data_IF_974233605115
#
_entry.id   IF_974233605115
#
_cell.length_a   1.000
_cell.length_b   1.000
_cell.length_c   1.000
_cell.angle_alpha   90.00
_cell.angle_beta   90.00
_cell.angle_gamma   90.00
#
_symmetry.space_group_name_H-M   'P 1'
#
loop_
_entity.id
_entity.type
_entity.pdbx_description
1 polymer ?
#
# COMPACT_ATOMS: atom_id res chain seq x y z
N UNK A 1 51.31 62.11 -16.47
CA UNK A 1 51.95 62.70 -15.67
C UNK A 1 51.61 62.31 -14.24
N UNK A 2 52.95 61.57 -13.44
CA UNK A 2 53.10 61.82 -11.92
C UNK A 2 51.94 60.53 -11.70
N UNK A 3 52.99 59.16 -11.52
CA UNK A 3 54.22 59.00 -10.13
C UNK A 3 53.50 59.26 -8.63
N UNK A 4 53.57 58.50 -8.32
CA UNK A 4 54.00 58.41 -7.07
C UNK A 4 53.40 56.88 -5.95
N UNK A 5 54.47 55.71 -6.27
CA UNK A 5 54.28 54.46 -5.10
C UNK A 5 55.46 55.09 -4.24
N UNK A 6 55.64 54.30 -2.60
CA UNK A 6 55.74 53.33 -2.52
C UNK A 6 55.39 52.97 -0.89
N UNK A 7 54.92 52.04 -0.34
CA UNK A 7 55.73 51.21 0.98
C UNK A 7 55.17 49.81 0.81
N UNK A 8 55.97 49.07 0.84
CA UNK A 8 55.70 47.68 1.41
C UNK A 8 56.52 47.48 2.61
N UNK A 9 57.09 46.12 3.03
CA UNK A 9 56.14 44.80 3.06
C UNK A 9 56.73 44.32 5.00
N UNK A 10 55.77 43.13 5.29
CA UNK A 10 56.37 42.79 5.94
C UNK A 10 55.11 41.34 6.18
N UNK A 11 55.87 40.11 5.75
CA UNK A 11 55.66 38.69 5.89
C UNK A 11 56.11 38.46 7.30
N UNK A 12 54.48 37.35 8.18
CA UNK A 12 54.70 36.88 8.76
C UNK A 12 53.87 35.27 8.81
N UNK A 13 54.28 34.06 8.59
CA UNK A 13 53.24 32.91 8.33
C UNK A 13 52.93 32.77 9.92
N UNK A 14 51.81 31.91 9.66
CA UNK A 14 51.62 30.73 10.47
C UNK A 14 50.25 30.58 11.68
N UNK A 15 49.32 29.69 11.45
CA UNK A 15 48.38 28.77 12.15
C UNK A 15 48.01 29.08 13.42
N UNK A 16 46.52 29.44 13.66
CA UNK A 16 45.75 28.39 14.61
C UNK A 16 44.67 27.59 14.01
N UNK A 17 43.85 26.61 14.52
CA UNK A 17 42.80 25.86 14.30
C UNK A 17 41.94 26.18 15.08
N UNK A 18 40.85 26.05 14.59
CA UNK A 18 39.63 26.19 15.91
C UNK A 18 38.37 26.25 15.19
N UNK A 19 37.92 24.78 14.94
CA UNK A 19 35.90 25.01 15.53
C UNK A 19 35.21 25.51 15.01
N UNK A 20 34.11 25.25 14.24
CA UNK A 20 32.87 25.53 14.13
C UNK A 20 32.30 25.92 12.74
N UNK A 21 31.36 25.55 12.37
CA UNK A 21 30.04 25.18 11.88
C UNK A 21 29.48 24.41 11.41
N UNK A 22 28.62 23.36 12.31
CA UNK A 22 28.05 21.74 11.87
C UNK A 22 26.46 22.36 11.36
N UNK A 23 26.25 23.01 9.90
CA UNK A 23 25.06 23.35 9.59
C UNK A 23 24.01 21.70 9.81
N UNK A 24 23.29 22.17 10.87
CA UNK A 24 22.62 21.19 11.04
C UNK A 24 21.16 21.43 10.72
N UNK A 25 20.68 21.52 9.51
CA UNK A 25 19.08 21.44 8.46
C UNK A 25 18.91 20.36 9.07
N UNK A 26 18.05 20.72 9.99
CA UNK A 26 16.96 19.67 10.67
C UNK A 26 15.80 19.60 9.20
N UNK A 27 15.98 18.15 8.59
CA UNK A 27 14.77 17.62 7.93
C UNK A 27 13.40 17.59 8.31
N UNK A 28 13.15 18.38 8.91
CA UNK A 28 11.77 18.60 9.42
C UNK A 28 10.61 17.95 8.51
N UNK A 29 10.84 16.45 8.76
CA UNK A 29 9.19 15.60 7.72
C UNK A 29 8.08 16.40 9.01
N UNK A 30 7.45 16.71 8.77
CA UNK A 30 5.94 17.20 9.09
C UNK A 30 5.47 16.10 9.38
N UNK A 31 5.92 15.11 10.66
CA UNK A 31 4.77 14.13 10.64
C UNK A 31 3.50 14.32 11.14
N UNK A 32 2.78 15.50 11.43
CA UNK A 32 1.37 15.96 11.48
C UNK A 32 0.45 16.35 10.56
N UNK A 33 0.45 15.87 9.71
CA UNK A 33 -0.54 15.70 8.48
C UNK A 33 -1.18 13.85 8.58
N UNK A 34 -0.67 13.24 9.30
CA UNK A 34 -1.17 11.65 8.99
C UNK A 34 -2.40 11.19 9.82
N UNK A 35 -2.90 12.47 10.34
CA UNK A 35 -4.17 11.70 11.11
C UNK A 35 -5.27 12.65 9.88
N UNK A 36 -6.49 11.21 9.69
CA UNK A 36 -7.24 11.51 9.27
C UNK A 36 -8.22 11.59 7.94
N UNK A 37 -7.17 10.71 7.10
CA UNK A 37 -7.57 9.69 6.00
C UNK A 37 -7.84 8.95 6.35
N UNK A 38 -9.26 8.28 5.59
CA UNK A 38 -9.21 6.11 6.01
C UNK A 38 -7.99 5.84 5.48
N UNK A 39 -7.28 5.47 6.19
CA UNK A 39 -5.89 4.91 6.09
C UNK A 39 -6.24 3.75 5.07
N UNK A 40 -4.98 3.99 4.01
CA UNK A 40 -5.01 3.20 2.85
C UNK A 40 -4.99 1.81 3.11
N UNK A 41 -4.48 1.37 4.54
CA UNK A 41 -4.08 0.08 5.11
C UNK A 41 -5.45 -0.38 5.43
N UNK A 42 -6.76 0.19 5.56
CA UNK A 42 -7.76 -0.16 6.42
C UNK A 42 -8.68 -0.22 4.84
N UNK A 43 -8.33 0.18 3.91
CA UNK A 43 -9.37 -0.08 2.84
C UNK A 43 -9.45 -1.49 2.33
N UNK A 44 -8.53 -2.46 2.51
CA UNK A 44 -8.44 -3.89 2.07
C UNK A 44 -8.78 -4.48 2.92
N UNK A 45 -8.64 -4.35 4.44
CA UNK A 45 -8.95 -5.28 6.09
C UNK A 45 -10.31 -5.03 6.55
N UNK A 46 -11.12 -3.67 6.17
CA UNK A 46 -12.34 -3.36 7.00
C UNK A 46 -13.07 -4.05 5.61
N UNK A 47 -14.24 -4.97 6.81
CA UNK A 47 -15.35 -5.35 5.96
C UNK A 47 -16.25 -3.76 5.36
N UNK A 48 -16.68 -4.38 3.97
CA UNK A 48 -17.03 -2.95 2.93
C UNK A 48 -18.56 -2.18 3.83
N UNK A 49 -19.25 -2.83 4.38
CA UNK A 49 -19.96 -2.33 5.34
C UNK A 49 -19.77 -1.39 6.34
N UNK A 50 -18.58 -1.67 7.28
CA UNK A 50 -18.18 -0.94 7.61
C UNK A 50 -17.45 0.45 7.24
N UNK A 51 -16.63 0.02 6.14
CA UNK A 51 -15.97 0.84 5.15
C UNK A 51 -16.86 1.65 4.63
N UNK A 52 -18.18 1.43 4.63
CA UNK A 52 -19.13 2.84 4.11
C UNK A 52 -19.74 3.27 5.43
N UNK A 53 -19.99 2.61 6.24
CA UNK A 53 -20.66 3.44 7.38
C UNK A 53 -19.60 4.57 7.75
N UNK A 54 -17.94 4.29 8.19
CA UNK A 54 -17.09 5.22 8.14
C UNK A 54 -17.14 6.38 7.03
N UNK A 55 -17.35 6.24 5.85
CA UNK A 55 -17.39 6.70 5.11
C UNK A 55 -18.25 7.76 4.86
N UNK A 56 -19.64 7.47 5.09
CA UNK A 56 -20.52 8.20 4.97
C UNK A 56 -20.66 9.40 6.12
N UNK A 57 -20.22 8.95 7.67
CA UNK A 57 -19.49 9.79 8.39
C UNK A 57 -18.69 11.01 8.27
N UNK A 58 -18.08 11.06 7.48
CA UNK A 58 -16.96 11.88 6.70
C UNK A 58 -17.58 12.52 5.82
N UNK A 59 -18.56 12.16 4.58
CA UNK A 59 -19.22 12.75 3.40
C UNK A 59 -19.77 13.53 3.97
N UNK A 60 -19.89 15.30 3.33
CA UNK A 60 -21.08 15.96 3.64
C UNK A 60 -22.32 15.97 2.04
N UNK A 61 -23.68 16.86 2.38
CA UNK A 61 -24.23 17.18 1.56
C UNK A 61 -24.30 16.56 0.17
N UNK A 62 -23.61 17.00 -1.00
CA UNK A 62 -23.69 16.68 -2.15
C UNK A 62 -22.91 15.09 -2.25
N UNK A 63 -21.63 15.32 -1.28
CA UNK A 63 -21.32 13.94 -1.78
C UNK A 63 -21.35 12.97 -0.96
N UNK A 64 -22.01 12.89 -0.17
CA UNK A 64 -22.81 11.98 0.24
C UNK A 64 -23.79 11.15 -0.47
N UNK A 65 -24.84 11.90 -1.12
CA UNK A 65 -26.03 11.81 -1.91
C UNK A 65 -25.35 10.98 -2.75
N UNK A 66 -24.13 11.75 -3.57
CA UNK A 66 -23.47 11.24 -4.71
C UNK A 66 -23.21 9.69 -4.85
N UNK A 67 -22.81 9.27 -3.27
CA UNK A 67 -22.05 8.21 -2.91
C UNK A 67 -23.05 7.07 -3.15
N UNK A 68 -24.44 7.57 -2.39
CA UNK A 68 -25.55 6.78 -2.16
C UNK A 68 -26.36 6.53 -3.17
N UNK A 69 -25.95 7.11 -4.26
CA UNK A 69 -26.55 6.72 -5.71
C UNK A 69 -25.52 6.01 -6.61
N UNK A 70 -24.42 6.32 -6.15
CA UNK A 70 -23.55 5.40 -7.33
C UNK A 70 -23.36 3.99 -7.08
N UNK A 71 -23.86 3.56 -5.29
CA UNK A 71 -24.09 2.24 -4.96
C UNK A 71 -25.10 2.14 -5.06
N UNK A 72 -26.38 2.81 -5.24
CA UNK A 72 -27.54 1.82 -5.83
C UNK A 72 -27.15 1.90 -7.17
N UNK A 73 -26.59 2.79 -8.45
CA UNK A 73 -26.57 2.53 -9.45
C UNK A 73 -25.81 0.97 -10.04
N UNK A 74 -25.04 0.98 -8.80
CA UNK A 74 -23.73 -0.17 -9.51
C UNK A 74 -24.42 -1.59 -8.59
N UNK A 75 -25.29 -1.48 -7.59
CA UNK A 75 -26.25 -2.69 -7.37
C UNK A 75 -27.26 -3.29 -8.26
N UNK A 76 -28.10 -2.82 -8.78
CA UNK A 76 -28.72 -2.73 -10.00
C UNK A 76 -28.89 -3.14 -11.25
N UNK A 77 -27.53 -3.18 -11.74
CA UNK A 77 -26.74 -3.52 -12.70
C UNK A 77 -25.35 -4.44 -12.43
N UNK A 78 -25.35 -5.62 -11.64
CA UNK A 78 -24.49 -6.27 -11.46
C UNK A 78 -23.88 -6.65 -12.59
N UNK A 79 -22.85 -6.73 -12.66
CA UNK A 79 -21.86 -7.76 -13.76
C UNK A 79 -22.57 -7.86 -15.07
N UNK A 80 -23.17 -6.94 -15.81
CA UNK A 80 -23.81 -6.78 -16.72
C UNK A 80 -22.91 -6.05 -17.90
N UNK A 81 -22.59 -6.98 -18.95
CA UNK A 81 -21.38 -6.43 -19.94
C UNK A 81 -22.33 -5.77 -20.96
N UNK A 82 -22.08 -4.05 -21.00
CA UNK A 82 -22.26 -3.71 -22.23
C UNK A 82 -21.14 -2.33 -22.34
N UNK A 83 -20.81 -1.63 -23.07
CA UNK A 83 -20.11 -0.64 -23.66
C UNK A 83 -19.70 0.42 -22.22
N UNK A 84 -19.25 0.41 -21.08
CA UNK A 84 -18.74 1.20 -20.12
C UNK A 84 -20.57 0.79 -19.53
N UNK A 85 -20.42 0.45 -18.50
CA UNK A 85 -21.14 -0.25 -17.50
C UNK A 85 -21.51 1.44 -16.36
N UNK A 86 -22.78 1.75 -16.17
CA UNK A 86 -22.53 2.57 -15.32
C UNK A 86 -21.85 3.18 -14.30
N UNK A 87 -21.62 1.92 -13.49
CA UNK A 87 -20.76 1.91 -12.86
C UNK A 87 -19.16 2.02 -12.41
N UNK A 88 -18.56 1.89 -13.53
CA UNK A 88 -17.27 2.03 -14.41
C UNK A 88 -17.14 3.86 -14.21
N UNK A 89 -18.24 4.62 -14.72
CA UNK A 89 -18.40 5.84 -15.04
C UNK A 89 -18.03 6.19 -14.09
N UNK A 90 -18.64 5.84 -12.37
CA UNK A 90 -18.76 6.22 -11.29
C UNK A 90 -17.52 6.33 -10.57
N UNK A 91 -16.59 5.18 -11.12
CA UNK A 91 -14.94 4.57 -10.35
C UNK A 91 -14.15 6.37 -11.11
N UNK A 92 -14.38 6.40 -12.46
CA UNK A 92 -13.55 7.65 -12.69
C UNK A 92 -14.15 9.04 -12.13
N UNK A 93 -15.30 9.28 -12.00
CA UNK A 93 -16.10 10.40 -10.72
C UNK A 93 -15.78 10.43 -9.42
N UNK A 94 -15.22 9.39 -9.00
CA UNK A 94 -15.27 9.25 -7.16
C UNK A 94 -14.43 10.39 -7.06
N UNK A 95 -13.12 11.01 -7.24
CA UNK A 95 -12.38 11.66 -7.11
C UNK A 95 -12.68 13.08 -7.03
N UNK A 96 -13.71 13.04 -8.04
CA UNK A 96 -14.42 14.55 -8.23
C UNK A 96 -15.22 15.10 -7.23
N UNK A 97 -16.23 14.14 -7.10
CA UNK A 97 -17.29 13.57 -6.37
C UNK A 97 -17.04 13.74 -4.80
N UNK A 98 -16.77 12.85 -4.12
CA UNK A 98 -15.93 12.51 -2.92
C UNK A 98 -14.49 13.18 -2.66
N UNK A 99 -13.44 13.88 -2.99
CA UNK A 99 -12.20 14.42 -2.70
C UNK A 99 -11.46 13.43 -2.91
N UNK A 100 -9.90 13.71 -2.85
CA UNK A 100 -9.06 12.71 -3.35
C UNK A 100 -8.76 11.73 -1.84
N UNK A 101 -9.30 12.53 -0.90
CA UNK A 101 -8.95 11.07 0.47
C UNK A 101 -10.10 10.56 0.42
N UNK A 102 -11.03 10.89 -0.14
CA UNK A 102 -12.41 9.60 0.04
C UNK A 102 -12.19 8.97 -1.11
N UNK A 103 -11.55 9.09 -2.15
CA UNK A 103 -11.73 8.59 -3.41
C UNK A 103 -11.53 6.96 -3.88
N UNK A 104 -10.78 6.50 -3.13
CA UNK A 104 -10.28 4.89 -2.81
C UNK A 104 -11.97 4.31 -2.62
N UNK A 105 -11.68 4.96 -1.09
CA UNK A 105 -13.02 4.49 -0.24
C UNK A 105 -14.52 4.16 -1.08
N UNK A 106 -14.92 4.59 -1.77
CA UNK A 106 -15.73 5.46 -2.49
C UNK A 106 -15.94 3.95 -3.81
N UNK A 107 -14.43 3.73 -4.53
CA UNK A 107 -14.25 3.05 -5.73
C UNK A 107 -14.49 1.62 -5.13
N UNK A 108 -13.80 1.29 -3.65
CA UNK A 108 -14.07 0.23 -3.13
C UNK A 108 -15.78 -0.67 -2.42
N UNK A 109 -16.23 0.65 -2.56
CA UNK A 109 -17.24 0.59 -2.10
C UNK A 109 -18.32 -0.03 -3.59
N UNK A 110 -17.96 0.79 -4.22
CA UNK A 110 -18.96 0.99 -6.08
C UNK A 110 -18.50 -0.16 -6.37
N UNK A 111 -16.86 -1.02 -6.33
CA UNK A 111 -16.81 -2.24 -6.88
C UNK A 111 -17.55 -3.50 -6.44
N UNK A 112 -17.45 -3.08 -4.73
CA UNK A 112 -18.19 -4.06 -4.39
C UNK A 112 -19.62 -4.46 -4.30
N UNK A 113 -20.39 -3.32 -4.37
CA UNK A 113 -21.84 -2.54 -4.59
C UNK A 113 -22.32 -3.66 -6.42
N UNK A 114 -21.43 -3.62 -7.18
CA UNK A 114 -21.34 -3.80 -8.62
C UNK A 114 -21.33 -5.42 -8.73
N UNK A 115 -20.79 -5.99 -7.46
CA UNK A 115 -20.60 -7.23 -7.38
C UNK A 115 -19.60 -7.44 -8.45
N UNK A 116 -18.55 -7.03 -8.56
CA UNK A 116 -17.84 -7.09 -10.08
C UNK A 116 -16.57 -8.74 -9.80
N UNK A 117 -17.13 -9.14 -10.67
CA UNK A 117 -16.21 -10.41 -11.31
C UNK A 117 -15.03 -10.38 -11.40
N UNK A 118 -13.68 -11.51 -11.29
CA UNK A 118 -12.56 -11.37 -12.20
C UNK A 118 -12.29 -10.43 -13.20
N UNK A 119 -13.43 -11.18 -14.06
CA UNK A 119 -13.34 -10.42 -15.65
C UNK A 119 -13.07 -8.95 -15.77
N UNK A 120 -14.69 -8.27 -14.72
CA UNK A 120 -14.82 -7.34 -14.54
C UNK A 120 -13.55 -6.40 -13.91
N UNK A 121 -13.59 -6.73 -12.81
CA UNK A 121 -11.86 -6.53 -12.21
C UNK A 121 -10.57 -5.78 -12.95
N UNK A 122 -10.35 -7.61 -13.91
CA UNK A 122 -9.59 -7.15 -15.06
C UNK A 122 -9.29 -6.16 -15.85
N UNK A 123 -10.46 -6.32 -16.84
CA UNK A 123 -10.89 -5.23 -17.15
C UNK A 123 -10.85 -3.81 -16.78
N UNK A 124 -11.21 -3.54 -15.84
CA UNK A 124 -10.92 -1.85 -14.65
C UNK A 124 -9.71 -2.39 -15.13
N UNK A 125 -8.74 -3.13 -14.29
CA UNK A 125 -7.53 -2.68 -13.65
C UNK A 125 -6.52 -2.37 -15.28
N UNK A 126 -6.92 -3.12 -16.17
CA UNK A 126 -5.99 -3.09 -17.31
C UNK A 126 -6.03 -1.92 -18.06
N UNK A 127 -8.01 -1.42 -17.68
CA UNK A 127 -8.00 0.22 -18.63
C UNK A 127 -7.80 1.31 -17.76
N UNK A 128 -7.79 0.85 -16.33
CA UNK A 128 -8.05 2.16 -15.54
C UNK A 128 -6.70 3.10 -15.21
N UNK A 129 -6.82 4.10 -14.96
CA UNK A 129 -5.82 5.04 -14.44
C UNK A 129 -5.20 4.48 -12.88
N UNK A 130 -4.07 4.48 -12.08
CA UNK A 130 -3.00 4.18 -11.07
C UNK A 130 -3.99 4.16 -9.98
N UNK A 131 -5.12 5.12 -10.10
CA UNK A 131 -6.37 5.24 -8.59
C UNK A 131 -7.15 4.01 -8.41
N UNK A 132 -7.62 3.92 -10.18
CA UNK A 132 -8.90 2.53 -10.43
C UNK A 132 -8.23 1.31 -9.98
N UNK A 133 -6.67 0.65 -10.66
CA UNK A 133 -6.13 -0.19 -10.50
C UNK A 133 -5.77 -0.66 -8.96
N UNK A 134 -5.75 0.96 -8.00
CA UNK A 134 -4.98 0.68 -7.08
C UNK A 134 -7.13 -0.04 -6.17
N UNK A 135 -8.12 0.52 -6.59
CA UNK A 135 -9.05 0.01 -5.51
C UNK A 135 -9.41 -1.12 -6.12
N UNK A 136 -9.06 -1.40 -7.72
CA UNK A 136 -9.13 -2.96 -7.57
C UNK A 136 -8.52 -3.69 -6.71
N UNK A 137 -7.31 -3.73 -6.45
CA UNK A 137 -6.34 -4.27 -5.86
C UNK A 137 -6.81 -4.54 -4.29
N UNK A 138 -7.00 -3.38 -3.65
CA UNK A 138 -7.79 -3.26 -2.34
C UNK A 138 -9.01 -3.67 -2.53
N UNK A 139 -10.14 -3.91 -3.69
CA UNK A 139 -11.13 -4.97 -3.32
C UNK A 139 -10.97 -6.34 -3.60
N UNK A 140 -9.90 -7.12 -4.13
CA UNK A 140 -9.77 -7.98 -4.23
C UNK A 140 -10.09 -9.06 -3.40
N UNK A 141 -9.69 -8.78 -1.64
CA UNK A 141 -10.49 -9.55 -0.84
C UNK A 141 -11.50 -9.99 -0.46
N UNK A 142 -12.44 -9.30 -1.01
CA UNK A 142 -13.49 -8.78 -0.85
C UNK A 142 -14.71 -9.76 -1.78
N UNK A 143 -13.60 -9.70 -3.27
CA UNK A 143 -15.11 -10.59 -3.88
C UNK A 143 -14.37 -11.52 -4.62
N UNK A 144 -12.60 -12.07 -4.66
CA UNK A 144 -12.20 -12.91 -5.22
C UNK A 144 -11.42 -14.03 -3.82
N UNK A 145 -12.76 -14.66 -4.29
CA UNK A 145 -12.10 -16.25 -3.10
C UNK A 145 -10.66 -16.78 -3.63
N UNK A 146 -10.83 -16.97 -4.88
CA UNK A 146 -9.91 -17.62 -5.66
C UNK A 146 -8.82 -17.36 -6.25
N UNK A 147 -7.55 -17.66 -6.41
CA UNK A 147 -6.45 -16.93 -7.11
C UNK A 147 -6.74 -16.15 -8.42
N UNK A 148 -7.79 -16.56 -9.19
CA UNK A 148 -8.12 -16.12 -10.24
C UNK A 148 -7.56 -14.55 -10.69
N UNK A 149 -7.74 -13.94 -9.76
CA UNK A 149 -7.19 -12.08 -9.50
C UNK A 149 -5.82 -11.84 -9.66
N UNK A 150 -5.00 -13.21 -8.85
CA UNK A 150 -3.34 -13.22 -8.96
C UNK A 150 -2.44 -12.49 -10.26
N UNK A 151 -2.87 -12.65 -11.35
CA UNK A 151 -1.96 -11.68 -12.28
C UNK A 151 -2.37 -10.31 -12.39
N UNK A 152 -3.21 -10.00 -11.54
CA UNK A 152 -3.23 -8.20 -11.40
C UNK A 152 -2.01 -8.01 -10.27
N UNK A 153 -1.97 -8.73 -9.03
CA UNK A 153 -1.03 -8.99 -7.87
C UNK A 153 0.06 -8.57 -8.85
N UNK A 154 0.23 -9.48 -9.26
CA UNK A 154 1.46 -9.59 -9.48
C UNK A 154 1.89 -8.43 -10.82
N UNK A 155 1.34 -7.98 -11.44
CA UNK A 155 1.77 -6.68 -12.37
C UNK A 155 1.95 -5.93 -11.32
N UNK A 156 1.08 -5.35 -10.26
CA UNK A 156 1.27 -4.12 -10.01
C UNK A 156 2.52 -4.34 -8.78
N UNK A 157 3.32 -5.73 -8.62
CA UNK A 157 4.62 -6.03 -8.31
C UNK A 157 5.59 -5.77 -9.10
N UNK A 158 5.29 -6.02 -10.38
CA UNK A 158 6.33 -5.41 -11.17
C UNK A 158 6.34 -3.87 -11.71
N UNK A 159 5.46 -3.20 -11.02
CA UNK A 159 5.37 -1.65 -11.31
C UNK A 159 6.51 -0.92 -10.64
N UNK A 160 6.69 0.01 -10.52
CA UNK A 160 7.68 1.31 -9.39
C UNK A 160 6.43 1.93 -8.67
N UNK A 161 5.02 2.10 -8.90
CA UNK A 161 4.44 3.29 -8.09
C UNK A 161 3.78 2.52 -7.15
N UNK A 162 4.72 3.15 -5.93
CA UNK A 162 4.80 2.94 -4.63
C UNK A 162 3.05 2.90 -4.39
N UNK A 163 2.48 3.53 -4.59
CA UNK A 163 0.85 3.23 -4.23
C UNK A 163 0.25 1.83 -4.80
N UNK A 164 0.78 1.55 -5.77
CA UNK A 164 -0.12 -0.10 -6.57
C UNK A 164 0.93 -1.33 -5.71
N UNK A 165 2.06 -0.85 -5.13
CA UNK A 165 2.83 -2.19 -4.93
C UNK A 165 2.34 -2.11 -2.74
N UNK A 166 1.85 -0.79 -2.35
CA UNK A 166 1.35 -1.17 -1.18
C UNK A 166 0.01 -1.79 -1.08
N UNK A 167 -0.93 -1.35 -2.04
CA UNK A 167 -2.21 -1.90 -2.39
C UNK A 167 -1.79 -3.77 -2.93
N UNK A 168 -0.95 -3.83 -3.35
CA UNK A 168 -0.35 -5.30 -3.93
C UNK A 168 -0.25 -6.19 -2.68
N UNK A 169 0.39 -5.55 -1.62
CA UNK A 169 0.87 -6.40 -0.64
C UNK A 169 0.12 -6.92 0.34
N UNK A 170 -1.67 -6.31 -0.05
CA UNK A 170 -2.90 -6.71 1.09
C UNK A 170 -2.88 -7.77 1.34
N UNK A 171 -4.11 -8.02 2.20
CA UNK A 171 -4.36 -9.21 2.53
C UNK A 171 -4.86 -10.56 1.44
N UNK A 172 -4.97 -10.11 0.03
CA UNK A 172 -5.30 -11.30 -1.26
C UNK A 172 -3.95 -11.58 -1.33
N UNK A 173 -2.71 -10.99 -1.69
CA UNK A 173 -1.56 -11.39 -1.81
C UNK A 173 -0.97 -12.26 -0.75
N UNK A 174 -1.33 -12.00 0.59
CA UNK A 174 -1.27 -12.44 1.39
C UNK A 174 -1.55 -13.98 1.63
N UNK A 175 -2.96 -14.14 0.98
CA UNK A 175 -3.31 -15.66 0.79
C UNK A 175 -3.01 -16.57 -0.51
N UNK A 176 -2.88 -15.52 -1.49
CA UNK A 176 -2.57 -16.41 -2.67
C UNK A 176 -1.23 -16.48 -3.36
N UNK A 177 -0.40 -15.15 -3.17
CA UNK A 177 0.93 -15.27 -3.25
C UNK A 177 1.65 -16.62 -2.81
N UNK A 178 2.29 -17.23 -3.55
CA UNK A 178 3.33 -18.51 -3.36
C UNK A 178 4.76 -17.88 -2.35
N UNK A 179 5.53 -19.16 -1.57
CA UNK A 179 6.26 -18.35 -0.52
C UNK A 179 7.43 -17.50 -1.21
N UNK A 180 7.74 -18.12 -2.43
CA UNK A 180 8.81 -17.54 -3.36
C UNK A 180 8.58 -15.74 -3.65
N UNK A 181 7.09 -15.74 -4.48
CA UNK A 181 6.81 -14.19 -4.70
C UNK A 181 7.13 -13.76 -3.77
N UNK A 182 5.79 -14.37 -2.82
CA UNK A 182 5.92 -13.04 -1.47
C UNK A 182 6.70 -12.50 -0.80
N UNK A 183 8.56 -13.38 -0.50
CA UNK A 183 9.55 -12.82 -0.44
C UNK A 183 9.60 -12.11 -1.02
N UNK A 184 10.04 -11.58 -2.63
CA UNK A 184 10.38 -10.67 -3.66
C UNK A 184 9.41 -9.85 -3.44
N UNK A 185 7.86 -9.67 -3.18
CA UNK A 185 7.16 -8.88 -2.85
C UNK A 185 7.72 -8.14 -1.40
N UNK A 186 8.29 -8.55 -0.12
CA UNK A 186 8.82 -8.03 0.87
C UNK A 186 9.54 -7.03 0.46
N UNK A 187 11.04 -7.85 -0.73
CA UNK A 187 11.90 -7.12 -0.74
C UNK A 187 11.91 -6.04 -2.16
N UNK A 188 10.83 -5.96 -2.82
CA UNK A 188 10.38 -5.11 -3.70
C UNK A 188 10.06 -3.89 -2.39
N UNK A 189 9.18 -4.22 -1.06
CA UNK A 189 8.73 -2.86 -0.70
C UNK A 189 9.82 -2.39 -0.04
N UNK A 190 10.72 -3.19 0.42
CA UNK A 190 12.21 -2.53 0.96
C UNK A 190 12.84 -1.98 -0.15
N UNK A 191 13.24 -2.39 -1.26
CA UNK A 191 13.76 -1.81 -2.39
C UNK A 191 13.23 0.03 -2.86
N UNK A 192 11.75 0.01 -2.91
CA UNK A 192 11.03 1.09 -3.25
C UNK A 192 10.36 2.10 -2.45
N UNK A 193 11.31 1.19 -1.21
CA UNK A 193 10.55 2.33 0.23
C UNK A 193 9.16 2.47 0.47
N UNK A 194 8.52 1.02 0.05
CA UNK A 194 7.01 0.84 0.50
C UNK A 194 6.68 0.27 2.14
N UNK A 195 6.28 1.06 3.26
CA UNK A 195 6.55 0.42 4.35
C UNK A 195 6.15 -0.82 4.86
N UNK A 196 7.13 -2.05 5.20
CA UNK A 196 6.60 -3.04 5.51
C UNK A 196 5.29 -3.76 6.25
N UNK A 197 4.95 -2.29 6.96
CA UNK A 197 3.28 -2.89 7.37
C UNK A 197 2.69 -2.46 7.06
N UNK A 198 2.55 -2.43 5.41
CA UNK A 198 1.74 -2.62 4.35
C UNK A 198 1.51 -3.91 3.96
N UNK A 199 2.33 -4.71 4.25
CA UNK A 199 2.88 -6.35 4.10
C UNK A 199 1.61 -7.03 5.01
N UNK A 200 0.72 -7.15 4.37
CA UNK A 200 -0.95 -8.36 5.10
C UNK A 200 -0.04 -9.50 5.66
N UNK A 201 -0.35 -9.92 7.21
CA UNK A 201 0.24 -11.07 7.59
C UNK A 201 1.52 -11.18 7.44
N UNK A 202 2.44 -10.10 7.75
CA UNK A 202 3.62 -9.93 7.27
C UNK A 202 4.46 -10.96 8.40
N UNK A 203 3.94 -10.38 10.16
CA UNK A 203 4.64 -11.48 11.27
C UNK A 203 4.22 -12.85 10.88
N UNK A 204 2.99 -13.71 10.68
CA UNK A 204 2.69 -14.94 10.45
C UNK A 204 3.15 -15.61 9.70
N UNK A 205 3.65 -14.80 8.02
CA UNK A 205 4.20 -16.00 6.92
C UNK A 205 6.29 -15.27 7.47
N UNK A 206 6.28 -14.69 7.45
CA UNK A 206 7.72 -14.03 8.24
C UNK A 206 8.37 -15.36 9.22
N UNK A 207 7.80 -15.57 10.28
CA UNK A 207 7.95 -16.47 11.16
C UNK A 207 8.57 -17.66 10.95
N UNK A 208 9.83 -17.56 11.42
CA UNK A 208 10.80 -18.79 11.08
C UNK A 208 11.38 -18.81 9.59
N UNK A 209 11.24 -17.81 8.63
CA UNK A 209 11.81 -17.89 7.31
C UNK A 209 12.82 -17.70 7.06
N UNK A 210 13.46 -18.72 7.28
CA UNK A 210 15.03 -18.86 6.71
C UNK A 210 16.01 -18.32 5.71
N UNK A 211 14.74 -18.66 4.50
CA UNK A 211 15.39 -17.97 3.08
C UNK A 211 15.06 -16.47 2.94
N UNK A 212 13.95 -15.84 3.75
CA UNK A 212 13.69 -14.56 3.73
C UNK A 212 14.67 -13.87 4.28
N UNK A 213 15.34 -14.14 5.58
CA UNK A 213 16.11 -14.18 6.48
C UNK A 213 17.88 -14.01 5.88
N UNK A 214 17.72 -15.01 5.20
CA UNK A 214 18.91 -14.96 4.16
C UNK A 214 19.06 -13.96 2.92
N UNK A 215 18.09 -13.49 2.25
CA UNK A 215 17.76 -13.04 1.39
C UNK A 215 17.86 -11.31 1.94
N UNK A 216 17.73 -11.05 3.38
CA UNK A 216 17.65 -9.45 3.91
C UNK A 216 19.01 -8.95 4.04
N UNK A 217 19.95 -10.71 4.69
CA UNK A 217 21.35 -10.46 5.29
C UNK A 217 21.82 -10.03 3.66
N UNK A 218 21.68 -10.62 2.46
CA UNK A 218 22.09 -10.15 1.19
C UNK A 218 21.86 -9.23 0.44
N UNK A 219 20.44 -8.54 0.90
CA UNK A 219 20.10 -7.47 0.71
C UNK A 219 20.72 -6.07 1.33
N UNK A 220 21.15 -6.43 2.49
CA UNK A 220 21.86 -5.62 3.35
C UNK A 220 23.46 -5.21 2.71
N UNK A 221 23.90 -6.03 2.99
CA UNK A 221 25.32 -6.34 2.43
C UNK A 221 25.14 -5.60 1.12
N UNK A 222 24.43 -5.71 0.24
CA UNK A 222 24.75 -4.76 -0.99
C UNK A 222 25.04 -3.95 -0.84
N UNK A 223 23.78 -3.08 0.08
CA UNK A 223 23.30 -1.59 0.40
C UNK A 223 24.72 -1.18 0.82
N UNK A 224 25.30 -1.90 2.03
CA UNK A 224 26.62 -1.38 2.74
C UNK A 224 27.77 -0.97 1.83
N UNK A 225 27.72 -2.20 1.25
CA UNK A 225 29.02 -2.20 -0.12
C UNK A 225 28.82 -1.10 -1.24
N UNK A 226 27.83 -0.91 -1.74
CA UNK A 226 27.59 0.08 -2.18
C UNK A 226 27.55 1.19 -1.44
N UNK A 227 27.87 1.17 0.02
CA UNK A 227 27.99 3.05 0.59
C UNK A 227 26.51 3.88 0.53
N UNK A 228 25.37 2.16 0.86
CA UNK A 228 23.96 3.15 0.66
C UNK A 228 23.09 2.97 2.22
N UNK A 229 22.86 3.75 2.21
CA UNK A 229 22.07 3.04 4.18
C UNK A 229 21.10 1.93 3.91
N UNK A 230 21.00 0.98 4.92
CA UNK A 230 20.07 -0.06 4.61
C UNK A 230 18.70 0.26 5.49
N UNK A 231 17.44 0.02 5.39
CA UNK A 231 15.73 0.40 5.44
C UNK A 231 16.17 0.46 6.78
N UNK A 232 15.45 0.79 7.57
CA UNK A 232 15.13 0.42 9.17
C UNK A 232 13.81 -0.72 9.47
N UNK A 233 13.21 -0.85 8.00
CA UNK A 233 11.93 -1.89 8.17
C UNK A 233 12.74 -3.40 8.23
N UNK A 234 13.62 -3.46 7.30
CA UNK A 234 14.43 -4.32 7.20
C UNK A 234 15.22 -5.11 8.96
N UNK A 235 14.84 -4.49 9.36
CA UNK A 235 15.74 -5.06 10.74
C UNK A 235 14.47 -5.30 11.58
N UNK A 236 12.96 -5.03 11.18
CA UNK A 236 11.81 -5.35 11.58
C UNK A 236 11.21 -6.82 11.18
N UNK A 237 12.15 -6.86 9.63
CA UNK A 237 11.19 -7.73 9.16
C UNK A 237 12.58 -8.95 9.84
N UNK A 238 13.63 -8.93 9.83
CA UNK A 238 14.19 -9.86 10.33
C UNK A 238 14.67 -10.53 11.60
N UNK A 239 13.65 -9.77 12.53
CA UNK A 239 13.06 -9.55 13.94
C UNK A 239 12.03 -10.90 13.89
N UNK A 240 11.41 -10.56 12.87
CA UNK A 240 10.08 -11.35 12.63
C UNK A 240 10.59 -13.03 11.88
N UNK A 241 11.58 -12.92 11.67
CA UNK A 241 12.39 -14.18 11.13
C UNK A 241 12.98 -15.05 11.84
N UNK A 242 13.30 -14.85 13.04
CA UNK A 242 13.84 -15.31 14.28
C UNK A 242 12.83 -16.42 14.82
N UNK A 243 13.11 -18.43 14.12
CA UNK A 243 12.59 -18.92 15.18
C UNK A 243 12.19 -18.70 16.51
N UNK A 244 13.06 -18.53 17.05
CA UNK A 244 12.75 -18.10 18.91
C UNK A 244 11.49 -17.40 19.34
N UNK A 245 11.27 -16.34 18.12
CA UNK A 245 10.64 -15.24 18.49
C UNK A 245 8.83 -15.97 18.55
N UNK A 246 8.24 -15.48 19.46
CA UNK A 246 6.98 -15.89 20.02
C UNK A 246 5.79 -15.96 18.61
N UNK A 247 5.40 -17.09 18.06
CA UNK A 247 4.72 -17.13 17.03
C UNK A 247 3.31 -16.26 16.95
N UNK A 248 3.22 -15.26 16.10
CA UNK A 248 2.22 -14.33 16.49
C UNK A 248 0.81 -15.62 16.08
N UNK A 249 -0.39 -14.73 16.53
CA UNK A 249 -1.97 -15.66 17.14
C UNK A 249 -2.43 -16.08 15.73
N UNK A 250 -2.82 -17.62 15.25
CA UNK A 250 -3.46 -17.59 14.44
C UNK A 250 -4.94 -16.88 14.31
N UNK A 251 -4.53 -16.70 12.34
CA UNK A 251 -5.91 -16.00 12.18
C UNK A 251 -7.45 -16.81 12.42
N UNK A 252 -8.35 -16.31 12.87
CA UNK A 252 -9.62 -16.70 13.17
C UNK A 252 -10.09 -16.75 11.83
N UNK A 253 -10.05 -18.38 11.40
CA UNK A 253 -11.06 -18.62 10.38
C UNK A 253 -12.20 -18.40 10.60
N UNK A 254 -13.08 -17.29 9.47
CA UNK A 254 -14.49 -17.37 9.34
C UNK A 254 -14.92 -18.49 9.52
N UNK A 255 -16.11 -18.98 10.66
CA UNK A 255 -16.37 -20.42 11.04
C UNK A 255 -17.63 -20.69 9.81
N UNK A 256 -17.24 -21.67 9.00
CA UNK A 256 -18.34 -22.47 8.09
C UNK A 256 -19.51 -22.72 8.92
N UNK A 257 -20.76 -22.35 9.21
CA UNK A 257 -21.84 -23.21 9.39
C UNK A 257 -21.95 -24.43 9.02
N UNK A 258 -21.11 -25.67 9.59
CA UNK A 258 -21.63 -26.65 9.44
C UNK A 258 -22.91 -26.74 9.79
N UNK A 259 -23.54 -26.81 8.75
CA UNK A 259 -25.55 -26.99 8.23
C UNK A 259 -25.24 -29.01 8.53
N UNK A 260 -25.93 -29.30 9.74
CA UNK A 260 -26.13 -30.92 9.94
C UNK A 260 -27.39 -31.20 9.43
N UNK A 261 -27.03 -32.14 8.35
CA UNK A 261 -27.96 -33.17 7.51
C UNK A 261 -28.67 -34.16 8.56
N UNK A 262 -30.09 -34.21 8.23
CA UNK A 262 -30.54 -34.84 9.31
C UNK A 262 -32.49 -34.07 9.38
N UNK A 263 -33.34 -34.55 8.79
CA UNK A 263 -33.81 -35.69 8.65
C UNK A 263 -35.23 -36.15 7.76
N UNK A 264 -35.15 -37.46 7.14
CA UNK A 264 -35.89 -38.11 6.72
C UNK A 264 -37.53 -37.96 7.30
N UNK A 265 -38.56 -37.89 6.74
CA UNK A 265 -39.78 -38.64 6.77
C UNK A 265 -40.71 -38.04 5.59
#
# INVERSE_FOLDING_TARGET
MSRNSPMNPADTANSDSSVGDTDSRVYGVDNDSLVDALDSDDLARVHPADLHRRLDSRLTGAARAWLDQALEEAGTHPGTHGPISVWELRLAEAGRRCGAEHADAARVLILYAARADAAALTRVYQQGTAAERRAVLHTLPHLVPGPDALPLVEDALRTNDTRLVAAAVGPYAARHLDPHQWRHAVLKCLFTGVPVAAVADLGRRAHADAELARMLGDYAAERTAAGRPVPADLQRVLTLTDPTATPPAPATAPGGSRGTDGEES
#
